data_IF_728176521325
#
_entry.id   IF_728176521325
#
_cell.length_a   1.000
_cell.length_b   1.000
_cell.length_c   1.000
_cell.angle_alpha   90.00
_cell.angle_beta   90.00
_cell.angle_gamma   90.00
#
_symmetry.space_group_name_H-M   'P 1'
#
loop_
_entity.id
_entity.type
_entity.pdbx_description
1 polymer ?
#
# COMPACT_ATOMS: atom_id res chain seq x y z
N UNK A 1 39.04 3.63 34.77
CA UNK A 1 37.95 4.01 35.05
C UNK A 1 36.63 2.82 34.09
N UNK A 2 36.08 2.58 35.66
CA UNK A 2 35.02 1.86 34.96
C UNK A 2 33.63 2.24 35.08
N UNK A 3 33.40 2.61 34.25
CA UNK A 3 31.87 3.16 33.72
C UNK A 3 30.87 1.87 34.45
N UNK A 4 29.77 2.56 35.83
CA UNK A 4 28.99 1.54 35.66
C UNK A 4 27.57 2.17 35.24
N UNK A 5 26.97 1.79 34.27
CA UNK A 5 25.88 2.19 33.94
C UNK A 5 24.44 2.41 34.97
N UNK A 6 23.62 3.69 35.21
CA UNK A 6 22.97 3.52 36.12
C UNK A 6 21.92 2.45 36.22
N UNK A 7 21.37 1.46 36.85
CA UNK A 7 20.51 0.56 36.77
C UNK A 7 18.99 0.95 37.56
N UNK A 8 18.69 1.94 37.05
CA UNK A 8 16.89 2.72 37.19
C UNK A 8 16.26 2.68 36.00
N UNK A 9 16.85 2.00 34.58
CA UNK A 9 16.02 2.33 33.82
C UNK A 9 15.44 0.36 33.19
N UNK A 10 15.51 -0.18 34.17
CA UNK A 10 15.31 -1.85 33.77
C UNK A 10 13.57 -1.46 34.46
N UNK A 11 13.19 -0.90 34.87
CA UNK A 11 11.78 -0.60 35.24
C UNK A 11 10.80 0.06 34.67
N UNK A 12 11.30 0.10 33.19
CA UNK A 12 9.88 0.67 31.44
C UNK A 12 9.21 -0.65 31.31
N UNK A 13 9.95 -1.95 31.20
CA UNK A 13 9.02 -3.11 31.28
C UNK A 13 8.23 -3.17 32.05
N UNK A 14 6.93 -2.90 31.45
CA UNK A 14 5.24 -3.59 32.74
C UNK A 14 5.60 -4.92 33.60
N UNK A 15 5.34 -5.23 34.49
CA UNK A 15 5.07 -5.98 35.08
C UNK A 15 4.61 -7.47 34.37
N UNK A 16 5.24 -8.31 34.22
CA UNK A 16 4.77 -9.58 33.22
C UNK A 16 2.81 -9.55 33.65
N UNK A 17 2.40 -9.43 34.69
CA UNK A 17 0.59 -8.97 35.36
C UNK A 17 -0.02 -8.15 34.21
N UNK A 18 0.88 -6.89 33.93
CA UNK A 18 0.56 -5.80 33.91
C UNK A 18 0.56 -5.65 32.19
N UNK A 19 0.99 -7.22 31.74
CA UNK A 19 1.63 -6.64 29.89
C UNK A 19 -0.15 -7.03 29.33
N UNK A 20 -0.81 -6.40 28.79
CA UNK A 20 -2.25 -6.71 28.13
C UNK A 20 -1.27 -7.28 26.93
N UNK A 21 -2.58 -8.52 26.54
CA UNK A 21 -2.15 -9.30 25.36
C UNK A 21 -2.33 -8.42 24.03
N UNK A 22 -1.55 -7.53 23.48
CA UNK A 22 -1.47 -7.22 22.22
C UNK A 22 -2.19 -7.78 20.69
N UNK A 23 -3.40 -7.03 20.57
CA UNK A 23 -3.93 -7.62 19.54
C UNK A 23 -3.06 -7.91 18.15
N UNK A 24 -3.54 -9.01 17.81
CA UNK A 24 -2.62 -9.67 16.77
C UNK A 24 -2.93 -8.53 15.22
N UNK A 25 -2.20 -8.60 14.71
CA UNK A 25 -1.86 -7.47 13.37
C UNK A 25 -2.80 -8.29 12.06
N UNK A 26 -3.78 -7.53 11.55
CA UNK A 26 -3.89 -8.41 10.83
C UNK A 26 -3.14 -8.36 9.32
N UNK A 27 -3.69 -9.57 8.47
CA UNK A 27 -2.55 -9.75 7.55
C UNK A 27 -3.36 -10.11 6.32
N UNK A 28 -3.19 -9.66 5.27
CA UNK A 28 -3.41 -9.64 4.08
C UNK A 28 -2.80 -9.02 2.78
N UNK A 29 -3.24 -8.86 1.54
CA UNK A 29 -2.94 -8.28 0.50
C UNK A 29 -3.95 -7.05 0.01
N UNK A 30 -3.09 -6.17 -0.72
CA UNK A 30 -3.70 -4.65 -1.34
C UNK A 30 -3.25 -4.97 -2.99
N UNK A 31 -4.58 -5.33 -3.60
CA UNK A 31 -4.43 -5.76 -5.33
C UNK A 31 -4.57 -4.42 -5.51
N UNK A 32 -3.90 -4.11 -5.95
CA UNK A 32 -3.65 -2.27 -6.50
C UNK A 32 -4.14 -1.99 -7.52
N UNK A 33 -4.42 -1.34 -8.39
CA UNK A 33 -4.70 -1.10 -9.99
C UNK A 33 -4.59 0.39 -10.34
N UNK A 34 -3.69 0.53 -11.11
CA UNK A 34 -3.38 1.57 -11.82
C UNK A 34 -2.14 2.66 -10.88
N UNK A 35 -1.25 1.76 -10.63
CA UNK A 35 0.12 2.21 -10.11
C UNK A 35 0.52 3.27 -11.18
N UNK A 36 0.31 3.12 -12.53
CA UNK A 36 0.67 3.76 -13.07
C UNK A 36 -0.04 4.73 -14.18
N UNK A 37 -0.04 5.73 -14.87
CA UNK A 37 -0.92 6.34 -15.72
C UNK A 37 -1.40 6.17 -17.20
N UNK A 38 -0.27 5.13 -17.52
CA UNK A 38 0.02 4.48 -18.40
C UNK A 38 -0.79 2.88 -18.57
N UNK A 39 -0.85 3.02 -17.21
CA UNK A 39 -1.23 0.94 -17.32
C UNK A 39 -2.40 0.75 -16.35
N UNK A 40 -3.24 1.65 -16.17
CA UNK A 40 -5.32 1.79 -15.24
C UNK A 40 -5.30 0.36 -14.89
N UNK A 41 -5.21 -0.80 -16.41
CA UNK A 41 -5.63 -1.95 -15.99
C UNK A 41 -4.64 -3.05 -15.37
N UNK A 42 -3.07 -2.71 -14.96
CA UNK A 42 -2.27 -3.36 -14.48
C UNK A 42 -3.04 -3.69 -12.93
N UNK A 43 -3.04 -4.46 -12.30
CA UNK A 43 -2.72 -5.07 -11.02
C UNK A 43 -1.89 -5.43 -10.36
N UNK A 44 -1.06 -4.73 -9.19
CA UNK A 44 -0.19 -5.39 -8.04
C UNK A 44 -0.47 -5.71 -7.14
N UNK A 45 -0.54 -7.00 -6.73
CA UNK A 45 -0.82 -7.72 -5.44
C UNK A 45 0.71 -6.98 -4.45
N UNK A 46 -0.06 -6.52 -3.35
CA UNK A 46 1.38 -6.66 -2.20
C UNK A 46 0.72 -6.74 -0.75
N UNK A 47 1.42 -7.38 -0.58
CA UNK A 47 0.95 -8.21 1.16
C UNK A 47 1.74 -7.40 2.21
N UNK A 48 0.70 -7.08 2.82
CA UNK A 48 0.69 -6.66 3.79
C UNK A 48 0.01 -6.15 5.21
N UNK A 49 0.98 -6.25 6.24
CA UNK A 49 0.02 -6.19 7.62
C UNK A 49 -0.72 -5.15 8.28
N UNK A 50 -1.45 -4.82 8.87
CA UNK A 50 -1.87 -3.72 9.54
C UNK A 50 -2.59 -3.91 11.17
N UNK A 51 -2.64 -2.56 11.33
CA UNK A 51 -2.96 -2.65 12.93
C UNK A 51 -3.53 -1.26 12.88
N UNK A 52 -5.41 -1.19 13.92
CA UNK A 52 -5.68 -0.30 14.14
C UNK A 52 -5.12 0.87 14.54
N UNK A 53 -5.33 1.93 15.17
CA UNK A 53 -4.62 2.56 15.76
C UNK A 53 -5.19 3.67 16.19
N UNK A 54 -6.34 4.23 16.37
CA UNK A 54 -7.52 4.75 16.75
C UNK A 54 -8.90 4.40 16.74
N UNK A 55 -9.25 3.31 17.23
CA UNK A 55 -9.93 2.20 16.96
C UNK A 55 -11.02 2.32 18.65
N UNK A 56 -10.14 2.68 19.78
CA UNK A 56 -10.88 2.45 21.15
C UNK A 56 -11.14 3.64 21.53
N UNK A 57 -11.28 5.09 20.92
CA UNK A 57 -11.97 6.70 21.25
C UNK A 57 -13.50 6.46 20.67
N UNK A 58 -14.03 5.25 20.01
CA UNK A 58 -14.98 4.75 19.53
C UNK A 58 -15.95 4.44 20.88
N UNK A 59 -15.69 3.81 21.87
CA UNK A 59 -15.84 3.21 22.41
C UNK A 59 -16.39 3.91 23.35
N UNK A 60 -15.86 5.30 23.78
CA UNK A 60 -16.29 6.04 25.44
C UNK A 60 -17.34 6.76 25.22
N UNK A 61 -18.16 7.04 23.75
CA UNK A 61 -19.49 7.50 23.40
C UNK A 61 -20.67 6.33 24.05
N UNK A 62 -20.32 5.29 24.15
CA UNK A 62 -21.92 4.86 24.70
C UNK A 62 -21.91 4.62 26.17
N UNK A 63 -21.97 5.34 27.04
CA UNK A 63 -22.06 5.84 28.20
C UNK A 63 -22.87 4.61 29.01
N UNK A 64 -23.71 4.03 28.19
CA UNK A 64 -24.97 2.94 28.45
C UNK A 64 -24.26 1.40 28.50
N UNK A 65 -23.24 0.89 28.29
CA UNK A 65 -22.38 -0.02 28.21
C UNK A 65 -21.09 -0.30 29.36
N UNK A 66 -21.26 0.21 30.38
CA UNK A 66 -20.13 1.02 31.56
C UNK A 66 -19.91 -0.27 32.36
N UNK A 67 -20.53 -1.75 32.44
CA UNK A 67 -20.97 -2.91 33.01
C UNK A 67 -20.89 -3.96 32.13
N UNK A 68 -20.65 -4.16 31.53
CA UNK A 68 -19.60 -5.53 30.82
C UNK A 68 -18.51 -4.98 29.78
N UNK A 69 -17.22 -5.51 30.77
CA UNK A 69 -15.76 -5.12 30.27
C UNK A 69 -15.37 -6.61 29.05
N UNK A 70 -16.14 -6.09 28.47
CA UNK A 70 -15.68 -7.18 27.45
C UNK A 70 -15.46 -5.99 25.89
N UNK A 71 -14.19 -6.62 26.00
CA UNK A 71 -12.90 -6.31 25.29
C UNK A 71 -13.57 -6.56 24.13
N UNK A 72 -13.95 -5.06 23.02
CA UNK A 72 -14.23 -5.64 21.42
C UNK A 72 -13.18 -6.06 21.14
N UNK A 73 -13.47 -7.33 20.01
CA UNK A 73 -12.01 -7.90 19.72
C UNK A 73 -11.76 -6.87 18.70
N UNK A 74 -10.76 -6.40 18.34
CA UNK A 74 -10.09 -5.50 17.51
C UNK A 74 -10.77 -5.51 15.93
N UNK A 75 -11.32 -4.62 15.28
CA UNK A 75 -11.97 -4.86 14.20
C UNK A 75 -11.18 -4.95 12.35
N UNK A 76 -10.27 -5.22 12.92
CA UNK A 76 -9.11 -5.75 11.69
C UNK A 76 -9.23 -7.24 11.48
N UNK A 77 -10.10 -7.77 12.82
CA UNK A 77 -9.94 -9.05 12.67
C UNK A 77 -11.53 -9.56 11.30
N UNK A 78 -12.19 -9.00 11.00
CA UNK A 78 -13.03 -8.24 10.36
C UNK A 78 -13.07 -7.75 8.81
N UNK A 79 -11.58 -7.41 8.50
CA UNK A 79 -11.39 -6.82 7.14
C UNK A 79 -11.21 -7.97 6.54
N UNK A 80 -11.50 -8.03 5.45
CA UNK A 80 -11.30 -8.73 4.03
C UNK A 80 -9.77 -9.06 3.72
N UNK A 81 -9.47 -10.50 3.40
CA UNK A 81 -7.96 -10.76 3.00
C UNK A 81 -7.61 -10.12 2.28
N UNK A 82 -8.30 -9.53 0.97
CA UNK A 82 -7.45 -9.03 0.00
C UNK A 82 -8.38 -7.42 -0.33
N UNK A 83 -8.03 -6.37 -0.29
CA UNK A 83 -8.49 -5.17 -0.64
C UNK A 83 -8.30 -5.03 -2.13
N UNK A 84 -8.81 -4.44 -2.82
CA UNK A 84 -9.55 -3.89 -4.38
C UNK A 84 -8.58 -2.81 -4.26
N UNK A 85 -7.81 -2.39 -4.35
CA UNK A 85 -7.18 -0.67 -4.34
C UNK A 85 -7.33 -0.17 -6.20
N UNK A 86 -7.74 1.21 -6.12
CA UNK A 86 -7.78 2.03 -6.68
C UNK A 86 -7.00 3.49 -7.24
N UNK A 87 -5.94 3.81 -7.77
CA UNK A 87 -5.39 5.16 -7.32
C UNK A 87 -5.95 5.85 -8.11
N UNK A 88 -6.41 6.93 -7.74
CA UNK A 88 -6.77 8.10 -7.93
C UNK A 88 -6.21 9.23 -8.86
N UNK A 89 -5.64 9.03 -10.08
CA UNK A 89 -5.04 9.81 -10.91
C UNK A 89 -5.31 11.40 -11.27
N UNK A 90 -6.27 11.33 -11.14
CA UNK A 90 -7.18 13.11 -11.97
C UNK A 90 -6.84 13.93 -11.43
N UNK A 91 -6.95 13.85 -9.62
CA UNK A 91 -6.81 15.08 -9.23
C UNK A 91 -6.00 15.31 -7.91
N UNK A 92 -5.38 16.13 -7.55
CA UNK A 92 -4.47 15.71 -6.35
C UNK A 92 -5.21 16.13 -5.03
N UNK A 93 -5.81 15.22 -4.60
CA UNK A 93 -6.75 15.50 -3.42
C UNK A 93 -6.12 15.01 -2.10
N UNK A 94 -5.02 14.27 -1.90
CA UNK A 94 -4.37 14.22 -0.41
C UNK A 94 -4.45 15.52 0.43
N UNK A 95 -4.22 16.63 0.16
CA UNK A 95 -3.81 17.59 1.16
C UNK A 95 -5.32 18.21 1.74
N UNK A 96 -6.27 17.75 0.66
CA UNK A 96 -7.66 18.13 1.15
C UNK A 96 -8.05 17.42 2.30
N UNK A 97 -7.73 15.98 1.60
CA UNK A 97 -8.32 14.95 2.54
C UNK A 97 -7.86 14.82 3.77
N UNK A 98 -7.06 15.14 4.22
CA UNK A 98 -6.35 15.48 4.82
C UNK A 98 -6.37 16.38 5.72
N UNK A 99 -6.75 17.49 5.17
CA UNK A 99 -7.18 19.15 6.09
C UNK A 99 -9.24 18.14 6.24
N UNK A 100 -9.52 17.72 5.63
CA UNK A 100 -10.95 17.05 5.71
C UNK A 100 -10.94 16.20 7.00
N UNK A 101 -10.12 15.13 6.98
CA UNK A 101 -10.04 14.42 7.77
C UNK A 101 -9.76 15.22 9.58
N UNK A 102 -9.06 15.93 9.69
CA UNK A 102 -8.75 16.63 10.57
C UNK A 102 -9.85 17.39 11.73
N UNK A 103 -11.04 17.61 10.36
CA UNK A 103 -11.60 18.23 11.25
C UNK A 103 -13.75 17.11 11.27
N UNK A 104 -12.97 15.96 10.72
CA UNK A 104 -14.09 15.46 10.60
C UNK A 104 -14.75 14.80 12.56
N UNK A 105 -16.08 15.38 12.70
CA UNK A 105 -16.81 14.83 13.68
C UNK A 105 -18.04 13.89 13.73
N UNK A 106 -18.28 12.70 14.00
CA UNK A 106 -16.89 12.22 15.10
C UNK A 106 -15.66 11.68 14.05
N UNK A 107 -14.93 11.58 14.57
CA UNK A 107 -13.56 11.14 14.14
C UNK A 107 -13.73 9.97 12.86
N UNK A 108 -12.79 9.33 12.26
CA UNK A 108 -12.93 8.14 11.04
C UNK A 108 -11.71 7.68 11.75
N UNK A 109 -12.23 6.00 11.83
CA UNK A 109 -11.13 4.86 12.36
C UNK A 109 -10.28 5.04 11.64
N UNK A 110 -8.85 4.54 12.15
CA UNK A 110 -7.69 4.64 11.21
C UNK A 110 -7.38 3.64 11.55
N UNK A 111 -6.58 3.21 10.15
CA UNK A 111 -5.38 1.69 10.16
C UNK A 111 -3.86 2.21 9.56
N UNK A 112 -2.91 1.39 10.40
CA UNK A 112 -1.54 1.42 9.83
C UNK A 112 -1.25 0.32 9.17
N UNK A 113 -0.45 0.36 8.05
CA UNK A 113 -0.45 -0.50 7.17
C UNK A 113 1.33 -0.66 6.91
N UNK A 114 1.76 -2.07 6.78
CA UNK A 114 3.12 -1.92 6.41
C UNK A 114 3.14 -2.96 5.77
N UNK A 115 4.38 -3.45 4.64
CA UNK A 115 4.77 -4.36 3.78
C UNK A 115 4.98 -5.24 5.24
N UNK A 116 4.46 -6.84 4.43
CA UNK A 116 4.24 -7.69 5.35
C UNK A 116 5.52 -8.84 5.25
N UNK A 117 6.54 -9.12 6.15
CA UNK A 117 7.93 -9.80 6.15
C UNK A 117 7.74 -11.51 5.44
N UNK A 118 7.59 -11.68 4.05
CA UNK A 118 7.28 -12.81 3.94
C UNK A 118 8.80 -14.16 3.63
N UNK A 119 8.29 -15.70 4.22
CA UNK A 119 9.24 -16.63 4.52
C UNK A 119 10.22 -16.12 3.26
N UNK A 120 10.26 -16.01 1.96
CA UNK A 120 11.19 -16.51 0.96
C UNK A 120 12.08 -15.14 1.10
N UNK A 121 13.46 -14.57 0.83
CA UNK A 121 13.89 -13.36 0.87
C UNK A 121 13.41 -12.35 -0.57
N UNK A 122 13.72 -13.36 -1.64
CA UNK A 122 13.45 -12.45 -3.20
C UNK A 122 11.82 -11.89 -2.72
N UNK A 123 10.50 -12.56 -2.88
CA UNK A 123 9.42 -12.29 -2.93
C UNK A 123 9.91 -10.69 -1.74
N UNK A 124 10.31 -11.24 -0.23
CA UNK A 124 10.13 -10.12 0.88
C UNK A 124 10.64 -8.50 -0.10
N UNK A 125 11.81 -9.19 -0.63
CA UNK A 125 12.35 -7.64 -1.39
C UNK A 125 11.53 -7.01 -2.57
N UNK A 126 10.74 -7.99 -3.33
CA UNK A 126 9.38 -7.06 -4.23
C UNK A 126 8.81 -6.82 -3.92
N UNK A 127 8.26 -7.41 -2.61
CA UNK A 127 6.86 -6.68 -1.86
C UNK A 127 7.49 -5.18 -1.12
N UNK A 128 8.50 -5.71 -0.47
CA UNK A 128 8.69 -4.20 -0.02
C UNK A 128 8.81 -3.00 -1.19
N UNK A 129 9.46 -3.28 -2.16
CA UNK A 129 10.04 -2.87 -3.27
C UNK A 129 8.45 -1.78 -3.64
N UNK A 130 7.77 -3.05 -4.11
CA UNK A 130 6.25 -2.45 -4.85
C UNK A 130 5.49 -1.51 -3.38
N UNK A 131 5.53 -2.27 -1.88
CA UNK A 131 4.98 -1.31 -1.06
C UNK A 131 5.58 0.07 -0.74
N UNK A 132 6.50 0.02 -0.83
CA UNK A 132 7.18 1.64 -1.23
C UNK A 132 6.97 2.38 -2.36
N UNK A 133 6.90 1.81 -3.22
CA UNK A 133 6.71 2.03 -5.06
C UNK A 133 5.51 2.74 -4.20
N UNK A 134 4.21 2.45 -4.01
CA UNK A 134 2.63 2.95 -4.31
C UNK A 134 3.32 4.17 -3.14
N UNK A 135 3.70 3.65 -1.95
CA UNK A 135 3.37 5.08 -1.05
C UNK A 135 4.21 6.11 -1.67
N UNK A 136 5.27 6.12 -2.22
CA UNK A 136 5.98 6.88 -2.69
C UNK A 136 5.14 8.09 -4.19
N UNK A 137 4.42 7.10 -5.15
CA UNK A 137 3.53 7.56 -6.15
C UNK A 137 2.32 8.14 -5.64
N UNK A 138 1.60 7.70 -4.35
CA UNK A 138 0.59 8.31 -4.01
C UNK A 138 1.22 9.97 -3.36
N UNK A 139 2.46 9.72 -2.36
CA UNK A 139 3.06 11.04 -1.95
C UNK A 139 3.50 12.29 -3.23
N UNK A 140 4.19 11.84 -3.98
CA UNK A 140 4.51 12.70 -5.22
C UNK A 140 3.55 13.10 -6.08
N UNK A 141 2.70 12.12 -5.90
CA UNK A 141 1.43 12.58 -7.30
C UNK A 141 0.30 13.83 -6.32
N UNK A 142 0.44 13.47 -4.50
CA UNK A 142 -0.84 14.16 -3.57
C UNK A 142 -1.77 13.32 -4.13
N UNK A 143 -2.03 11.84 -4.25
CA UNK A 143 -3.00 11.22 -4.99
C UNK A 143 -3.41 10.04 -3.28
N UNK A 144 -4.72 9.85 -3.60
CA UNK A 144 -5.01 8.23 -2.53
C UNK A 144 -5.34 7.67 -3.54
N UNK A 145 -5.78 6.29 -2.68
CA UNK A 145 -6.04 4.94 -3.20
C UNK A 145 -7.18 4.74 -2.76
N UNK A 146 -7.95 4.66 -2.90
CA UNK A 146 -9.55 4.05 -2.88
C UNK A 146 -9.75 2.69 -3.39
N UNK A 147 -10.09 1.71 -1.94
CA UNK A 147 -10.36 0.27 -1.65
C UNK A 147 -11.69 0.42 -1.39
N UNK A 148 -12.49 -0.33 -1.81
CA UNK A 148 -13.77 -0.79 -2.12
C UNK A 148 -13.93 -2.10 -1.32
N UNK A 149 -15.05 -1.89 0.03
CA UNK A 149 -15.07 -3.31 0.64
C UNK A 149 -15.99 -4.28 -0.55
N UNK A 150 -15.81 -5.56 -0.38
CA UNK A 150 -16.74 -6.48 -1.35
C UNK A 150 -17.99 -5.84 -1.38
N UNK A 151 -18.86 -6.25 -2.60
CA UNK A 151 -20.17 -6.05 -3.11
C UNK A 151 -21.34 -6.04 -2.09
N UNK A 152 -21.05 -6.61 -1.69
CA UNK A 152 -22.37 -7.37 -0.31
C UNK A 152 -22.16 -7.20 1.20
N UNK A 153 -20.77 -6.17 1.38
CA UNK A 153 -20.55 -6.06 3.05
C UNK A 153 -21.56 -4.65 3.29
N UNK A 154 -21.15 -3.54 2.82
CA UNK A 154 -22.05 -2.61 2.96
C UNK A 154 -21.83 -1.42 1.89
N UNK A 155 -22.90 -0.86 0.93
CA UNK A 155 -22.86 0.41 0.25
C UNK A 155 -22.23 1.59 0.90
N UNK A 156 -21.51 1.98 0.13
CA UNK A 156 -20.49 2.77 0.41
C UNK A 156 -19.40 2.66 1.36
N UNK A 157 -19.11 1.64 1.81
CA UNK A 157 -18.07 1.36 2.83
C UNK A 157 -17.17 0.92 2.07
N UNK A 158 -16.05 1.42 2.52
CA UNK A 158 -14.61 1.68 2.01
C UNK A 158 -13.76 2.04 2.52
N UNK A 159 -12.74 1.81 2.13
CA UNK A 159 -11.18 2.15 2.90
C UNK A 159 -10.24 3.14 1.69
N UNK A 160 -9.67 4.48 2.31
CA UNK A 160 -9.10 5.78 1.91
C UNK A 160 -7.65 5.01 1.83
N UNK A 161 -6.59 4.64 1.22
CA UNK A 161 -5.38 4.68 1.38
C UNK A 161 -4.30 5.94 1.30
N UNK A 162 -3.45 6.46 1.86
CA UNK A 162 -2.63 7.45 1.92
C UNK A 162 -1.59 7.44 2.15
N UNK A 163 -0.25 8.17 1.80
CA UNK A 163 0.92 7.89 2.60
C UNK A 163 0.78 8.57 3.91
N UNK A 164 1.65 8.22 4.57
CA UNK A 164 2.07 9.13 6.33
C UNK A 164 3.15 9.85 5.45
N UNK A 165 3.05 11.04 6.34
CA UNK A 165 3.57 12.53 5.92
C UNK A 165 5.08 12.30 5.86
N UNK A 166 6.09 11.64 7.12
CA UNK A 166 6.83 11.22 6.72
C UNK A 166 7.93 10.03 6.45
N UNK A 167 7.20 8.83 5.91
CA UNK A 167 7.40 7.43 5.93
C UNK A 167 7.36 7.02 4.73
N UNK A 168 7.99 6.79 3.95
CA UNK A 168 8.13 5.81 2.32
C UNK A 168 7.63 4.10 3.13
N UNK A 169 7.29 3.86 4.41
CA UNK A 169 7.21 2.81 4.73
C UNK A 169 5.97 2.11 5.56
N UNK A 170 5.17 3.18 5.51
CA UNK A 170 3.82 3.33 6.06
C UNK A 170 2.84 4.19 5.25
N UNK A 171 1.85 3.15 5.15
CA UNK A 171 0.57 3.66 4.67
C UNK A 171 -0.61 4.13 5.64
N UNK A 172 -1.39 4.85 5.58
CA UNK A 172 -2.65 4.82 7.26
C UNK A 172 -3.93 4.99 5.95
N UNK A 173 -4.63 4.27 6.74
CA UNK A 173 -5.96 3.87 5.82
C UNK A 173 -7.16 4.26 6.71
N UNK A 174 -8.30 5.69 5.98
CA UNK A 174 -8.96 5.82 7.19
C UNK A 174 -10.55 4.60 6.00
N UNK A 175 -11.18 4.23 7.34
CA UNK A 175 -11.90 3.17 7.62
C UNK A 175 -13.29 3.76 7.64
N UNK A 176 -14.49 3.41 6.08
CA UNK A 176 -15.52 3.99 6.18
C UNK A 176 -16.39 2.63 6.54
N UNK A 177 -16.65 2.67 7.54
CA UNK A 177 -17.33 1.48 7.95
C UNK A 177 -19.01 1.43 7.56
N UNK A 178 -19.51 2.96 7.64
CA UNK A 178 -21.06 3.24 7.81
C UNK A 178 -21.32 4.17 7.00
N UNK A 179 -20.01 5.12 6.42
CA UNK A 179 -20.50 6.35 5.72
C UNK A 179 -19.35 6.21 4.38
N UNK A 180 -20.20 7.05 3.75
CA UNK A 180 -19.94 7.14 2.37
C UNK A 180 -18.54 7.98 2.22
N UNK A 181 -17.36 8.15 1.20
CA UNK A 181 -17.04 8.74 1.01
C UNK A 181 -16.98 10.17 0.63
N UNK A 182 -16.61 10.85 1.12
CA UNK A 182 -16.51 12.75 0.45
C UNK A 182 -16.88 13.15 -0.65
N UNK A 183 -17.90 13.75 -0.74
CA UNK A 183 -17.39 14.20 -2.49
C UNK A 183 -16.43 14.13 -3.34
N UNK A 184 -15.77 15.04 -2.74
CA UNK A 184 -14.21 15.27 -3.62
C UNK A 184 -13.39 14.24 -3.89
N UNK A 185 -13.21 13.06 -3.22
CA UNK A 185 -12.80 11.74 -3.54
C UNK A 185 -13.43 10.94 -4.33
N UNK A 186 -14.49 11.01 -5.16
CA UNK A 186 -15.56 10.38 -5.72
C UNK A 186 -16.90 11.21 -6.61
N UNK A 187 -16.13 12.08 -7.29
CA UNK A 187 -17.41 12.48 -8.73
C UNK A 187 -17.43 11.30 -9.83
N UNK A 188 -16.82 10.22 -8.88
CA UNK A 188 -17.42 8.94 -10.13
C UNK A 188 -19.01 8.87 -9.64
N UNK A 189 -20.00 8.76 -10.58
CA UNK A 189 -21.70 8.09 -10.13
C UNK A 189 -21.54 6.64 -9.42
N UNK A 190 -22.15 6.57 -8.11
CA UNK A 190 -22.36 5.55 -7.56
C UNK A 190 -22.23 4.54 -8.96
N UNK A 191 -21.37 3.37 -8.44
CA UNK A 191 -21.39 2.09 -9.70
C UNK A 191 -23.20 1.43 -9.61
N UNK A 192 -23.48 1.95 -10.97
CA UNK A 192 -24.64 1.49 -11.62
C UNK A 192 -24.83 -0.54 -10.96
N UNK A 193 -25.66 -0.61 -10.14
CA UNK A 193 -25.36 -2.13 -9.55
C UNK A 193 -25.62 -2.80 -11.08
N UNK A 194 -25.20 -3.84 -10.98
CA UNK A 194 -25.32 -4.66 -12.71
C UNK A 194 -26.58 -4.88 -12.77
N UNK A 195 -27.62 -4.45 -12.93
CA UNK A 195 -28.93 -4.90 -13.27
C UNK A 195 -29.03 -6.07 -13.35
N UNK A 196 -29.14 -7.05 -12.81
CA UNK A 196 -29.12 -8.26 -13.26
C UNK A 196 -30.45 -8.43 -14.27
N UNK A 197 -30.31 -8.56 -15.67
CA UNK A 197 -31.19 -8.71 -16.65
C UNK A 197 -31.88 -10.20 -16.32
N UNK A 198 -32.22 -10.33 -15.74
CA UNK A 198 -32.87 -11.89 -15.65
C UNK A 198 -33.64 -12.19 -14.07
N UNK A 199 -35.20 -12.06 -14.41
CA UNK A 199 -35.57 -13.03 -15.04
C UNK A 199 -37.20 -12.34 -15.54
N UNK A 200 -37.98 -12.07 -16.25
CA UNK A 200 -39.15 -11.49 -16.31
C UNK A 200 -39.59 -12.70 -17.98
N UNK A 201 -39.46 -13.95 -18.30
CA UNK A 201 -39.94 -14.43 -18.88
C UNK A 201 -41.06 -14.89 -17.84
N UNK A 202 -42.61 -15.17 -18.18
CA UNK A 202 -42.93 -15.16 -19.83
C UNK A 202 -44.36 -14.81 -19.17
N UNK A 203 -45.21 -14.14 -20.23
CA UNK A 203 -46.81 -14.26 -19.92
C UNK A 203 -47.07 -13.36 -21.44
N UNK A 204 -47.22 -14.39 -22.67
CA UNK A 204 -47.99 -14.02 -23.88
C UNK A 204 -47.85 -13.31 -24.69
N UNK A 205 -47.59 -13.43 -26.11
CA UNK A 205 -47.70 -13.54 -27.46
C UNK A 205 -48.07 -14.14 -28.27
N UNK A 206 -48.87 -14.90 -29.21
CA UNK A 206 -49.05 -15.54 -30.32
C UNK A 206 -48.74 -14.17 -31.67
N UNK A 207 -48.24 -14.82 -32.74
CA UNK A 207 -48.55 -14.23 -34.21
C UNK A 207 -47.12 -13.63 -34.75
N UNK A 208 -47.25 -14.01 -36.05
CA UNK A 208 -47.05 -15.03 -37.14
C UNK A 208 -45.69 -15.06 -38.07
N UNK A 209 -46.15 -16.57 -38.84
CA UNK A 209 -45.22 -16.67 -40.20
C UNK A 209 -44.98 -15.82 -40.84
N UNK A 210 -43.70 -15.98 -41.27
CA UNK A 210 -43.52 -15.38 -43.01
C UNK A 210 -41.98 -16.46 -42.95
N UNK A 211 -42.63 -17.15 -43.51
CA UNK A 211 -41.58 -18.35 -44.56
C UNK A 211 -41.30 -17.73 -46.44
N UNK A 212 -40.28 -17.40 -46.56
CA UNK A 212 -39.59 -17.01 -48.00
C UNK A 212 -38.28 -17.62 -48.06
N UNK A 213 -37.79 -18.00 -49.55
CA UNK A 213 -36.97 -19.73 -49.07
C UNK A 213 -35.57 -19.66 -49.68
N UNK A 214 -35.04 -20.86 -49.52
CA UNK A 214 -33.90 -21.34 -50.02
C UNK A 214 -33.47 -21.25 -51.46
N UNK A 215 -32.27 -21.00 -51.85
CA UNK A 215 -31.28 -21.09 -52.94
C UNK A 215 -29.70 -21.38 -52.82
N UNK A 216 -28.74 -22.69 -53.21
CA UNK A 216 -27.61 -22.77 -53.17
C UNK A 216 -26.88 -23.15 -54.26
N UNK A 217 -25.72 -22.62 -53.66
CA UNK A 217 -24.28 -23.35 -54.78
C UNK A 217 -23.14 -23.44 -54.02
N UNK A 218 -22.43 -24.43 -53.32
CA UNK A 218 -21.67 -25.12 -54.84
C UNK A 218 -20.35 -24.31 -55.59
N UNK A 219 -19.01 -25.30 -55.01
CA UNK A 219 -18.21 -24.90 -55.85
C UNK A 219 -16.58 -24.93 -55.02
N UNK A 220 -15.66 -25.99 -54.34
CA UNK A 220 -15.21 -26.41 -54.28
C UNK A 220 -14.08 -25.80 -53.88
N UNK A 221 -12.52 -26.99 -53.47
CA UNK A 221 -11.11 -26.21 -53.30
C UNK A 221 -10.16 -26.50 -54.35
N UNK A 222 -8.95 -27.02 -53.82
CA UNK A 222 -7.63 -26.63 -52.82
C UNK A 222 -6.61 -26.20 -53.50
N UNK A 223 -5.67 -25.61 -53.01
CA UNK A 223 -4.56 -25.78 -53.36
C UNK A 223 -3.15 -26.04 -51.85
N UNK A 224 -2.92 -26.74 -52.32
CA UNK A 224 -1.52 -27.36 -51.69
C UNK A 224 -0.29 -26.71 -52.04
N UNK A 225 1.09 -26.17 -51.58
CA UNK A 225 2.38 -26.40 -52.30
C UNK A 225 3.12 -26.61 -50.42
N UNK A 226 4.39 -27.33 -50.93
CA UNK A 226 5.02 -27.47 -49.59
C UNK A 226 6.76 -27.29 -49.74
N UNK A 227 7.25 -27.67 -48.72
CA UNK A 227 8.74 -27.71 -48.27
C UNK A 227 9.65 -25.91 -48.27
N UNK A 228 10.50 -25.98 -47.12
CA UNK A 228 10.65 -26.46 -46.27
C UNK A 228 12.20 -25.88 -45.93
N UNK A 229 12.61 -26.29 -44.72
CA UNK A 229 13.74 -26.77 -43.63
C UNK A 229 14.66 -25.45 -43.24
N UNK A 230 14.79 -25.54 -42.31
CA UNK A 230 15.38 -25.03 -40.90
C UNK A 230 16.90 -23.77 -40.88
N UNK A 231 17.23 -22.99 -40.21
CA UNK A 231 18.38 -23.11 -39.70
C UNK A 231 18.91 -21.97 -38.52
N UNK A 232 19.56 -22.17 -37.54
CA UNK A 232 19.23 -21.28 -36.36
C UNK A 232 20.22 -19.86 -36.37
N UNK A 233 19.72 -18.85 -35.35
CA UNK A 233 20.80 -18.36 -34.49
C UNK A 233 20.18 -17.24 -33.96
N UNK A 234 20.04 -17.12 -32.79
CA UNK A 234 20.99 -16.53 -31.89
C UNK A 234 21.21 -15.71 -31.90
N UNK A 235 20.05 -14.43 -31.00
CA UNK A 235 20.95 -13.25 -30.98
C UNK A 235 20.15 -13.14 -29.08
N UNK A 236 21.52 -13.31 -28.45
CA UNK A 236 21.10 -13.30 -27.01
C UNK A 236 21.43 -11.19 -27.18
N UNK A 237 20.67 -10.81 -27.10
CA UNK A 237 20.78 -9.03 -26.46
C UNK A 237 21.56 -9.52 -25.41
N UNK A 238 22.91 -8.55 -25.56
CA UNK A 238 23.67 -8.87 -24.28
C UNK A 238 23.50 -7.91 -23.47
N UNK A 239 23.10 -8.09 -22.24
CA UNK A 239 23.14 -7.54 -20.80
C UNK A 239 24.54 -6.80 -20.51
N UNK A 240 24.84 -5.66 -20.78
CA UNK A 240 26.11 -4.87 -20.41
C UNK A 240 25.62 -4.33 -19.01
N UNK A 241 26.24 -5.14 -18.31
CA UNK A 241 25.70 -4.84 -17.00
C UNK A 241 27.21 -3.48 -16.50
N UNK A 242 26.90 -2.27 -16.63
CA UNK A 242 27.81 -1.41 -16.01
C UNK A 242 28.23 -1.55 -14.72
N UNK A 243 29.41 -1.96 -14.80
CA UNK A 243 30.02 -1.69 -12.89
C UNK A 243 29.89 -0.44 -13.18
N UNK A 244 29.63 0.11 -11.83
CA UNK A 244 30.82 1.16 -11.36
C UNK A 244 31.87 1.44 -11.16
N UNK A 245 32.98 1.70 -11.17
CA UNK A 245 34.72 1.82 -11.33
C UNK A 245 34.67 2.90 -10.03
N UNK A 246 34.85 2.46 -9.25
CA UNK A 246 35.70 2.73 -8.15
C UNK A 246 36.85 3.60 -8.50
N UNK A 247 36.89 5.07 -8.96
CA UNK A 247 37.85 5.64 -9.07
C UNK A 247 38.60 6.04 -7.61
N UNK A 248 39.34 5.84 -7.23
CA UNK A 248 40.39 6.42 -6.30
C UNK A 248 40.76 7.65 -6.78
N UNK A 249 40.55 9.23 -6.34
CA UNK A 249 41.03 10.38 -6.56
C UNK A 249 41.52 10.77 -5.19
N UNK A 250 43.04 10.96 -5.01
CA UNK A 250 43.67 11.31 -3.81
C UNK A 250 44.10 12.97 -4.34
N UNK A 251 43.52 13.61 -3.64
CA UNK A 251 44.06 15.11 -3.91
C UNK A 251 43.97 15.57 -2.30
N UNK A 252 45.49 15.65 -1.71
CA UNK A 252 45.45 16.72 -0.69
C UNK A 252 45.27 17.86 -0.81
N UNK A 253 45.29 18.94 -0.34
CA UNK A 253 45.55 20.81 -0.33
C UNK A 253 44.27 21.64 -0.25
N UNK A 254 44.33 22.32 1.21
CA UNK A 254 44.51 24.17 1.72
C UNK A 254 43.14 24.37 0.89
N UNK A 255 42.84 24.91 2.11
CA UNK A 255 42.18 26.18 2.54
C UNK A 255 41.70 26.99 1.64
N UNK A 256 40.27 27.12 2.31
CA UNK A 256 39.59 29.11 1.98
C UNK A 256 38.66 29.03 3.14
N UNK A 257 38.44 30.19 3.78
CA UNK A 257 37.16 30.68 4.37
C UNK A 257 36.65 31.34 3.60
N UNK A 258 35.54 31.54 3.14
CA UNK A 258 34.60 32.81 2.92
C UNK A 258 32.87 32.63 3.54
N UNK A 259 33.02 33.40 4.44
CA UNK A 259 31.20 33.75 4.54
C UNK A 259 30.64 34.56 3.48
N UNK A 260 29.20 33.84 3.51
CA UNK A 260 28.00 34.59 2.94
C UNK A 260 26.46 34.72 3.83
N UNK A 261 26.59 35.26 4.22
CA UNK A 261 25.21 35.72 4.75
C UNK A 261 24.12 35.44 4.43
N UNK A 262 23.22 34.80 3.86
CA UNK A 262 21.83 35.64 3.77
C UNK A 262 20.90 35.10 4.66
N UNK A 263 20.08 35.59 5.47
CA UNK A 263 18.60 35.23 6.74
C UNK A 263 17.30 35.56 6.43
N UNK A 264 17.06 34.39 6.32
CA UNK A 264 15.89 34.81 6.86
C UNK A 264 14.83 33.16 7.73
N UNK A 265 14.90 33.91 9.02
CA UNK A 265 14.26 33.36 9.78
C UNK A 265 12.79 31.96 9.93
N UNK A 266 13.42 30.90 10.74
CA UNK A 266 12.47 30.06 10.79
C UNK A 266 12.78 29.23 11.94
N UNK A 267 13.44 30.12 13.19
CA UNK A 267 13.88 29.67 14.57
C UNK A 267 12.41 28.85 15.31
N UNK A 268 12.62 27.37 15.13
CA UNK A 268 12.18 26.37 16.49
C UNK A 268 11.82 25.23 16.38
N UNK A 269 13.33 24.50 15.50
CA UNK A 269 13.24 23.15 16.26
C UNK A 269 14.63 22.84 16.94
N UNK A 270 14.09 22.16 17.85
CA UNK A 270 15.48 21.85 18.50
C UNK A 270 16.15 20.49 17.83
N UNK A 271 17.02 20.72 17.15
CA UNK A 271 18.00 19.41 16.49
C UNK A 271 18.68 19.08 17.67
N UNK A 272 17.99 18.02 18.71
CA UNK A 272 18.91 17.50 19.39
C UNK A 272 19.22 15.91 18.37
N UNK A 273 20.53 15.29 18.56
CA UNK A 273 21.21 14.15 18.52
C UNK A 273 21.75 14.09 16.68
N UNK A 274 23.18 14.76 16.89
CA UNK A 274 23.65 14.61 15.75
C UNK A 274 24.91 13.46 16.77
N UNK A 275 24.34 11.84 16.82
CA UNK A 275 25.05 10.95 17.32
C UNK A 275 26.06 10.03 16.06
N UNK A 276 27.38 10.79 16.17
CA UNK A 276 28.22 10.24 15.23
C UNK A 276 28.43 8.50 15.58
N UNK A 277 27.95 7.91 14.60
CA UNK A 277 28.54 6.39 14.37
C UNK A 277 29.90 6.56 14.30
N UNK A 278 31.16 5.79 15.19
CA UNK A 278 32.32 5.50 15.49
C UNK A 278 32.45 4.22 14.45
N UNK A 279 33.02 3.89 13.98
CA UNK A 279 33.63 3.22 12.61
C UNK A 279 34.43 1.44 14.04
N UNK A 280 33.90 0.76 14.11
CA UNK A 280 34.72 -0.21 14.44
C UNK A 280 35.23 -1.17 13.63
N UNK A 281 36.38 -0.92 13.67
CA UNK A 281 37.24 -2.33 12.96
C UNK A 281 37.31 -3.64 13.64
N UNK A 282 36.62 -4.62 12.63
CA UNK A 282 36.32 -5.86 13.23
C UNK A 282 37.94 -6.35 12.73
N UNK A 283 38.80 -6.62 14.16
CA UNK A 283 40.16 -7.05 14.13
C UNK A 283 39.98 -8.79 15.25
N UNK A 284 38.96 -9.77 14.65
CA UNK A 284 39.10 -11.09 15.29
C UNK A 284 40.44 -11.49 15.15
N UNK A 285 41.21 -11.69 15.99
CA UNK A 285 42.44 -12.47 16.08
C UNK A 285 41.86 -13.57 16.76
N UNK A 286 42.61 -14.68 16.50
CA UNK A 286 41.89 -15.89 17.08
C UNK A 286 42.97 -16.30 17.90
N UNK A 287 42.66 -16.41 18.95
CA UNK A 287 43.41 -17.25 20.23
C UNK A 287 44.10 -18.51 20.23
N UNK A 288 45.10 -19.15 20.36
CA UNK A 288 44.99 -20.61 20.41
C UNK A 288 45.08 -21.15 21.86
N UNK A 289 44.40 -22.44 22.37
CA UNK A 289 43.92 -22.68 23.54
C UNK A 289 45.09 -23.55 23.73
N UNK A 290 45.41 -23.80 24.64
CA UNK A 290 46.91 -25.00 25.55
C UNK A 290 45.62 -26.49 25.21
#
# INVERSE_FOLDING_TARGET
MVFRLPSQLETLIPAPADQRSQPTPWRGSLLVSGMRNSDRNSNLEIYVTAVETDGEKYVEYSVAEYLLIQTHPSRAQQWPQIFYARVLHEQPVLREFQTWMKNCVPPVPLGTFMSNRLREPNMNTVNQTNFRSLSRILFENQTIAVASWAPNTFPGAGMIIYPAQNSGAVLVGALFLDTAFPNFVGGIPSPISPVTPTIMQQSSRHYQQRVVPVSPMAGLPPTAIPNGQPIAAHRQDAYRYIIPRSGHSAYPGLGQPSSSSDVHAWSGIKTEEENGYGNYASSHQHAPYP
#
